data_IF_614303392622
#
_entry.id   IF_614303392622
#
_cell.length_a   1.000
_cell.length_b   1.000
_cell.length_c   1.000
_cell.angle_alpha   90.00
_cell.angle_beta   90.00
_cell.angle_gamma   90.00
#
_symmetry.space_group_name_H-M   'P 1'
#
loop_
_entity.id
_entity.type
_entity.pdbx_description
1 polymer ?
#
# COMPACT_ATOMS: atom_id res chain seq x y z
N UNK A 1 -10.86 -62.60 51.30
CA UNK A 1 -11.98 -62.00 50.13
C UNK A 1 -12.89 -62.35 49.73
N UNK A 2 -13.07 -63.53 48.73
CA UNK A 2 -14.03 -63.91 48.14
C UNK A 2 -15.45 -63.87 49.49
N UNK A 3 -15.07 -65.09 50.48
CA UNK A 3 -16.36 -65.22 51.62
C UNK A 3 -16.70 -64.46 52.22
N UNK A 4 -15.92 -63.29 52.72
CA UNK A 4 -16.56 -62.38 53.58
C UNK A 4 -17.33 -60.89 52.15
N UNK A 5 -16.91 -61.13 50.55
CA UNK A 5 -17.93 -60.42 49.54
C UNK A 5 -18.90 -61.33 49.94
N UNK A 6 -18.74 -62.32 49.87
CA UNK A 6 -20.42 -63.08 49.34
C UNK A 6 -21.11 -63.28 50.51
N UNK A 7 -20.91 -63.40 51.75
CA UNK A 7 -21.40 -63.05 53.02
C UNK A 7 -22.01 -61.33 53.29
N UNK A 8 -21.31 -60.54 52.65
CA UNK A 8 -21.92 -59.40 52.91
C UNK A 8 -22.94 -58.74 51.59
N UNK A 9 -22.66 -59.34 50.34
CA UNK A 9 -23.69 -59.45 49.23
C UNK A 9 -25.30 -60.41 49.43
N UNK A 10 -25.02 -61.47 50.55
CA UNK A 10 -26.21 -61.73 51.25
C UNK A 10 -26.86 -61.19 52.32
N UNK A 11 -26.42 -60.25 52.44
CA UNK A 11 -27.28 -59.44 53.51
C UNK A 11 -28.32 -58.32 52.73
N UNK A 12 -29.35 -58.16 53.56
CA UNK A 12 -30.19 -57.21 52.70
C UNK A 12 -29.48 -55.86 53.01
N UNK A 13 -29.71 -54.95 51.85
CA UNK A 13 -29.38 -53.56 51.95
C UNK A 13 -30.21 -52.69 52.92
N UNK A 14 -29.18 -51.99 53.20
CA UNK A 14 -30.14 -51.08 53.99
C UNK A 14 -31.03 -50.02 53.52
N UNK A 15 -32.48 -50.12 53.23
CA UNK A 15 -33.12 -49.04 52.52
C UNK A 15 -33.80 -48.26 53.40
N UNK A 16 -33.81 -46.86 52.85
CA UNK A 16 -34.45 -45.96 53.04
C UNK A 16 -35.93 -45.65 53.79
N UNK A 17 -36.24 -45.50 54.90
CA UNK A 17 -37.86 -45.58 55.67
C UNK A 17 -38.37 -44.80 54.48
N UNK A 18 -40.04 -45.10 53.88
CA UNK A 18 -40.97 -44.54 52.82
C UNK A 18 -40.84 -42.89 52.98
N UNK A 19 -40.77 -42.19 54.03
CA UNK A 19 -41.13 -41.08 54.41
C UNK A 19 -39.26 -40.05 54.47
N UNK A 20 -38.39 -41.00 53.59
CA UNK A 20 -36.95 -40.24 53.66
C UNK A 20 -37.02 -39.32 52.32
N UNK A 21 -36.43 -38.62 52.78
CA UNK A 21 -35.95 -37.65 52.01
C UNK A 21 -34.93 -37.85 50.79
N UNK A 22 -34.14 -38.71 51.28
CA UNK A 22 -32.68 -39.05 50.55
C UNK A 22 -32.93 -39.61 48.96
N UNK A 23 -34.10 -40.36 48.73
CA UNK A 23 -34.27 -40.54 47.58
C UNK A 23 -34.25 -39.55 46.65
N UNK A 24 -35.21 -38.55 47.20
CA UNK A 24 -35.54 -37.32 46.52
C UNK A 24 -34.07 -36.29 46.65
N UNK A 25 -33.65 -36.63 47.58
CA UNK A 25 -31.93 -35.39 47.28
C UNK A 25 -31.05 -36.09 46.53
N UNK A 26 -31.23 -37.59 46.29
CA UNK A 26 -30.20 -38.22 45.72
C UNK A 26 -30.61 -38.13 44.43
N UNK A 27 -31.86 -38.32 44.03
CA UNK A 27 -32.37 -37.71 42.64
C UNK A 27 -31.90 -36.08 42.17
N UNK A 28 -32.56 -34.91 42.69
CA UNK A 28 -31.69 -34.20 42.62
C UNK A 28 -30.02 -33.84 42.57
N UNK A 29 -29.08 -34.37 43.43
CA UNK A 29 -28.03 -34.60 43.22
C UNK A 29 -27.32 -35.23 41.85
N UNK A 30 -28.24 -36.24 41.33
CA UNK A 30 -27.81 -36.86 40.12
C UNK A 30 -28.23 -36.23 38.61
N UNK A 31 -29.51 -35.04 38.89
CA UNK A 31 -29.87 -34.95 37.55
C UNK A 31 -29.06 -33.41 38.00
N UNK A 32 -28.59 -32.71 38.77
CA UNK A 32 -28.00 -31.55 38.50
C UNK A 32 -26.39 -31.77 38.07
N UNK A 33 -25.97 -32.92 38.46
CA UNK A 33 -24.77 -33.03 38.06
C UNK A 33 -24.82 -34.27 36.43
N UNK A 34 -25.82 -34.56 36.14
CA UNK A 34 -25.74 -34.85 34.54
C UNK A 34 -25.68 -33.77 33.71
N UNK A 35 -26.89 -32.67 34.23
CA UNK A 35 -27.06 -31.46 33.38
C UNK A 35 -25.69 -30.72 33.60
N UNK A 36 -25.14 -30.51 34.72
CA UNK A 36 -23.63 -29.83 34.23
C UNK A 36 -22.68 -30.56 33.79
N UNK A 37 -22.42 -32.02 33.76
CA UNK A 37 -21.61 -32.75 32.84
C UNK A 37 -22.45 -32.45 31.24
N UNK A 38 -23.24 -32.64 31.23
CA UNK A 38 -24.35 -32.65 30.19
C UNK A 38 -23.92 -31.11 29.39
N UNK A 39 -24.01 -29.94 29.66
CA UNK A 39 -23.56 -28.09 29.14
C UNK A 39 -22.11 -28.63 29.26
N UNK A 40 -21.15 -29.32 29.74
CA UNK A 40 -19.54 -29.58 29.47
C UNK A 40 -19.60 -29.62 28.36
N UNK A 41 -20.41 -30.81 28.50
CA UNK A 41 -20.40 -31.70 26.59
C UNK A 41 -20.23 -31.05 25.46
N UNK A 42 -21.64 -30.33 25.87
CA UNK A 42 -22.11 -29.32 24.44
C UNK A 42 -21.29 -28.65 24.11
N UNK A 43 -20.53 -27.47 25.36
CA UNK A 43 -19.53 -26.69 25.06
C UNK A 43 -18.62 -27.28 24.64
N UNK A 44 -17.77 -28.27 24.52
CA UNK A 44 -16.65 -29.22 23.96
C UNK A 44 -16.76 -29.22 22.50
N UNK A 45 -18.45 -29.68 22.54
CA UNK A 45 -18.87 -30.53 20.76
C UNK A 45 -19.37 -28.97 19.85
N UNK A 46 -19.88 -27.75 20.64
CA UNK A 46 -19.62 -26.69 19.80
C UNK A 46 -18.42 -26.41 19.26
N UNK A 47 -17.19 -26.35 19.59
CA UNK A 47 -15.82 -25.96 19.26
C UNK A 47 -15.51 -26.55 18.14
N UNK A 48 -16.00 -28.42 18.71
CA UNK A 48 -15.62 -29.26 17.23
C UNK A 48 -16.23 -29.47 16.20
N UNK A 49 -17.26 -28.76 16.11
CA UNK A 49 -18.79 -28.90 14.83
C UNK A 49 -17.86 -27.15 14.24
N UNK A 50 -17.59 -26.00 15.59
CA UNK A 50 -17.52 -24.89 14.20
C UNK A 50 -16.05 -25.32 13.71
N UNK A 51 -14.95 -25.53 14.40
CA UNK A 51 -13.87 -25.87 13.85
C UNK A 51 -13.83 -27.15 12.80
N UNK A 52 -14.90 -27.85 12.45
CA UNK A 52 -15.11 -28.87 11.23
C UNK A 52 -15.63 -28.23 10.32
N UNK A 53 -16.67 -26.88 10.06
CA UNK A 53 -17.43 -26.04 9.96
C UNK A 53 -16.42 -25.61 9.03
N UNK A 54 -15.37 -24.35 9.50
CA UNK A 54 -14.26 -23.77 9.24
C UNK A 54 -12.95 -24.90 8.32
N UNK A 55 -13.11 -26.02 8.29
CA UNK A 55 -12.29 -27.00 7.39
C UNK A 55 -12.81 -27.35 6.46
N UNK A 56 -14.15 -27.23 6.82
CA UNK A 56 -14.95 -27.53 5.19
C UNK A 56 -15.14 -26.04 4.50
N UNK A 57 -14.85 -25.38 5.37
CA UNK A 57 -15.34 -23.99 4.31
C UNK A 57 -13.67 -24.03 3.26
N UNK A 58 -12.62 -23.75 3.78
CA UNK A 58 -11.22 -23.86 3.50
C UNK A 58 -11.30 -25.25 2.31
N UNK A 59 -11.70 -26.24 2.66
CA UNK A 59 -11.80 -27.41 1.47
C UNK A 59 -12.38 -26.78 0.45
N UNK A 60 -13.66 -26.42 1.23
CA UNK A 60 -14.38 -26.05 -0.62
C UNK A 60 -13.59 -24.65 -1.11
N UNK A 61 -12.82 -23.85 -0.60
CA UNK A 61 -12.51 -22.82 -1.59
C UNK A 61 -11.71 -23.83 -2.28
N UNK A 62 -10.88 -24.61 -1.82
CA UNK A 62 -9.36 -25.24 -2.17
C UNK A 62 -10.04 -25.93 -3.31
N UNK A 63 -11.17 -26.70 -3.11
CA UNK A 63 -11.61 -27.38 -4.35
C UNK A 63 -12.37 -26.33 -5.74
N UNK A 64 -12.86 -24.91 -5.40
CA UNK A 64 -13.11 -24.25 -5.99
C UNK A 64 -11.85 -23.66 -7.26
N UNK A 65 -10.83 -23.23 -6.48
CA UNK A 65 -9.61 -22.98 -7.09
C UNK A 65 -8.76 -23.99 -7.89
N UNK A 66 -9.19 -25.59 -7.37
CA UNK A 66 -8.33 -26.87 -8.20
C UNK A 66 -9.13 -26.41 -9.38
N UNK A 67 -10.76 -26.64 -9.27
CA UNK A 67 -11.75 -26.59 -10.76
C UNK A 67 -11.07 -25.51 -11.13
N UNK A 68 -10.84 -24.16 -11.13
CA UNK A 68 -10.74 -22.82 -11.81
C UNK A 68 -9.35 -23.40 -12.86
N UNK A 69 -8.07 -24.09 -11.58
CA UNK A 69 -6.83 -23.89 -12.21
C UNK A 69 -7.38 -25.58 -13.41
N UNK A 70 -7.99 -26.74 -13.16
CA UNK A 70 -8.42 -27.49 -13.88
C UNK A 70 -8.70 -27.32 -15.66
N UNK A 71 -9.38 -26.05 -15.40
CA UNK A 71 -10.49 -25.05 -16.79
C UNK A 71 -9.12 -24.44 -17.59
N UNK A 72 -8.88 -23.62 -16.68
CA UNK A 72 -7.26 -23.11 -17.17
C UNK A 72 -5.99 -23.92 -18.14
N UNK A 73 -6.02 -24.92 -17.48
CA UNK A 73 -5.21 -25.68 -17.70
C UNK A 73 -5.41 -26.77 -19.28
N UNK A 74 -6.68 -26.84 -18.99
CA UNK A 74 -7.81 -27.67 -20.19
C UNK A 74 -7.52 -26.67 -21.47
N UNK A 75 -7.83 -25.15 -21.12
CA UNK A 75 -8.28 -24.68 -22.01
C UNK A 75 -6.79 -24.11 -22.79
N UNK A 76 -5.32 -23.97 -22.03
CA UNK A 76 -4.06 -23.93 -22.73
C UNK A 76 -4.30 -24.79 -23.13
N UNK A 77 -4.33 -25.77 -23.36
CA UNK A 77 -3.74 -27.35 -23.69
C UNK A 77 -4.44 -27.04 -24.90
N UNK A 78 -5.52 -26.94 -24.54
CA UNK A 78 -6.32 -26.64 -26.33
C UNK A 78 -5.99 -25.11 -26.92
N UNK A 79 -5.61 -24.53 -26.53
CA UNK A 79 -4.72 -23.37 -27.44
C UNK A 79 -3.57 -23.74 -27.67
N UNK A 80 -2.70 -24.73 -27.63
CA UNK A 80 -1.45 -24.93 -27.70
C UNK A 80 -1.61 -25.88 -28.72
N UNK A 81 -2.91 -26.67 -28.85
CA UNK A 81 -3.14 -27.82 -29.61
C UNK A 81 -3.62 -26.90 -30.83
N UNK A 82 -4.52 -26.40 -30.84
CA UNK A 82 -4.83 -25.60 -32.03
C UNK A 82 -3.89 -24.60 -32.76
N UNK A 83 -2.96 -24.09 -31.66
CA UNK A 83 -1.79 -23.48 -32.74
C UNK A 83 -0.35 -24.15 -32.79
N UNK A 84 -0.51 -25.43 -32.63
CA UNK A 84 0.41 -26.21 -33.25
C UNK A 84 -0.12 -26.76 -34.58
N UNK A 85 -1.61 -27.40 -34.96
CA UNK A 85 -2.16 -27.12 -36.09
C UNK A 85 -2.16 -26.18 -36.78
N UNK A 86 -2.22 -24.98 -36.60
CA UNK A 86 -2.16 -24.02 -37.72
C UNK A 86 -0.86 -23.36 -38.11
N UNK A 87 0.35 -23.69 -36.83
CA UNK A 87 1.74 -23.96 -37.55
C UNK A 87 1.99 -24.96 -38.38
N UNK A 88 1.75 -26.40 -38.23
CA UNK A 88 1.81 -27.19 -39.19
C UNK A 88 1.55 -26.93 -40.59
N UNK A 89 0.49 -26.21 -40.97
CA UNK A 89 -0.38 -25.45 -42.24
C UNK A 89 0.50 -24.09 -42.51
N UNK A 90 1.36 -23.65 -41.73
CA UNK A 90 1.70 -22.18 -42.29
C UNK A 90 3.36 -22.40 -42.71
N UNK A 91 3.74 -21.93 -43.57
CA UNK A 91 5.09 -21.54 -44.35
C UNK A 91 6.26 -21.06 -43.01
N UNK A 92 7.58 -21.25 -43.09
CA UNK A 92 8.46 -20.76 -42.58
C UNK A 92 8.02 -19.23 -42.86
N UNK A 93 7.88 -18.50 -43.71
CA UNK A 93 7.88 -17.39 -44.23
C UNK A 93 6.50 -16.47 -43.89
N UNK A 94 5.11 -17.37 -43.40
CA UNK A 94 4.32 -16.59 -42.32
C UNK A 94 4.13 -16.81 -40.55
N UNK A 95 5.10 -18.13 -40.41
CA UNK A 95 5.46 -18.05 -38.77
C UNK A 95 6.58 -17.07 -38.63
N UNK A 96 7.59 -16.16 -39.55
CA UNK A 96 8.51 -15.16 -39.24
C UNK A 96 7.64 -14.11 -39.23
N UNK A 97 6.06 -13.68 -40.45
CA UNK A 97 5.69 -12.49 -39.95
C UNK A 97 4.65 -12.78 -38.99
N UNK A 98 3.79 -13.71 -38.27
CA UNK A 98 3.05 -13.98 -37.63
C UNK A 98 4.25 -12.85 -36.23
N UNK A 99 5.10 -13.85 -35.74
CA UNK A 99 5.98 -13.44 -34.53
C UNK A 99 6.22 -11.78 -34.51
N UNK A 100 7.06 -11.25 -35.94
CA UNK A 100 7.10 -10.16 -35.90
C UNK A 100 6.04 -8.99 -35.81
N UNK A 101 4.27 -9.42 -36.02
CA UNK A 101 3.11 -8.68 -36.06
C UNK A 101 3.11 -9.01 -34.26
N UNK A 102 3.40 -10.44 -33.78
CA UNK A 102 3.13 -10.18 -32.39
C UNK A 102 3.96 -9.25 -31.25
N UNK A 103 5.39 -9.35 -31.48
CA UNK A 103 6.26 -8.25 -31.55
C UNK A 103 5.95 -6.70 -31.35
N UNK A 104 5.11 -6.11 -32.76
CA UNK A 104 4.73 -5.31 -32.70
C UNK A 104 3.33 -5.18 -31.93
N UNK A 105 2.72 -6.19 -31.46
CA UNK A 105 1.58 -6.42 -30.98
C UNK A 105 1.79 -5.44 -29.28
N UNK A 106 2.36 -6.40 -28.87
CA UNK A 106 3.41 -6.29 -28.05
C UNK A 106 3.73 -4.86 -27.35
N UNK A 107 4.76 -4.54 -28.42
CA UNK A 107 5.52 -3.10 -28.37
C UNK A 107 4.27 -2.16 -27.99
N UNK A 108 3.02 -2.04 -28.66
CA UNK A 108 1.99 -1.45 -28.95
C UNK A 108 0.98 -1.71 -27.85
N UNK A 109 1.28 -2.59 -26.91
CA UNK A 109 0.32 -2.85 -25.29
C UNK A 109 1.65 -1.55 -24.57
N UNK A 110 2.72 -2.09 -24.20
CA UNK A 110 3.89 -2.05 -23.46
C UNK A 110 3.67 0.23 -23.80
N UNK A 111 3.42 0.65 -25.11
CA UNK A 111 3.24 1.95 -25.19
C UNK A 111 2.22 2.45 -24.46
N UNK A 112 1.06 1.88 -24.98
CA UNK A 112 -0.22 2.24 -24.17
C UNK A 112 0.27 2.14 -22.83
N UNK A 113 0.44 1.22 -22.01
CA UNK A 113 0.42 0.96 -20.58
C UNK A 113 1.70 2.09 -19.82
N UNK A 114 2.45 2.25 -21.03
CA UNK A 114 3.51 3.75 -20.63
C UNK A 114 2.36 4.92 -20.56
N UNK A 115 2.13 5.04 -21.35
CA UNK A 115 1.40 6.30 -21.70
C UNK A 115 0.22 6.70 -20.42
N UNK A 116 -0.70 5.44 -19.80
CA UNK A 116 -1.26 5.09 -19.01
C UNK A 116 -0.84 5.64 -17.11
N UNK A 117 0.44 5.10 -17.29
CA UNK A 117 1.09 4.82 -16.36
C UNK A 117 1.92 6.88 -16.10
N UNK A 118 2.20 7.52 -17.47
CA UNK A 118 2.74 8.77 -16.69
C UNK A 118 1.89 9.68 -17.14
N UNK A 119 0.31 9.26 -17.56
CA UNK A 119 -0.53 10.43 -17.25
C UNK A 119 -0.71 10.17 -15.72
N UNK A 120 -0.88 8.80 -15.16
CA UNK A 120 -1.40 8.60 -13.94
C UNK A 120 -0.43 9.15 -12.96
N UNK A 121 1.39 9.34 -13.39
CA UNK A 121 1.93 9.74 -12.83
C UNK A 121 2.00 11.37 -12.19
N UNK A 122 1.43 11.72 -13.32
CA UNK A 122 1.13 13.66 -14.27
C UNK A 122 0.11 13.88 -13.16
N UNK A 123 -0.67 13.47 -12.75
CA UNK A 123 -2.14 13.56 -11.93
C UNK A 123 -1.64 13.33 -10.82
N UNK A 124 -0.48 12.44 -10.60
CA UNK A 124 -0.23 12.41 -8.72
C UNK A 124 0.66 13.30 -8.50
N UNK A 125 1.41 13.72 -9.28
CA UNK A 125 2.37 15.11 -9.13
C UNK A 125 1.69 16.36 -9.16
N UNK A 126 0.42 16.57 -10.18
CA UNK A 126 -0.51 17.57 -9.48
C UNK A 126 -1.58 17.69 -7.93
N UNK A 127 -1.63 16.51 -7.79
CA UNK A 127 -2.75 16.56 -6.88
C UNK A 127 -2.98 16.37 -5.65
N UNK A 128 -1.81 14.87 -4.80
CA UNK A 128 -1.45 14.89 -3.69
C UNK A 128 0.02 15.50 -3.51
N UNK A 129 1.01 15.55 -4.66
CA UNK A 129 2.67 15.54 -4.31
C UNK A 129 2.77 17.16 -4.31
N UNK A 130 2.15 17.85 -5.45
CA UNK A 130 2.97 19.38 -5.46
C UNK A 130 2.44 20.15 -4.33
N UNK A 131 1.30 20.20 -3.74
CA UNK A 131 1.24 20.92 -2.62
C UNK A 131 2.07 20.47 -1.14
N UNK A 132 2.48 19.34 -1.27
CA UNK A 132 3.34 18.37 -0.59
C UNK A 132 5.12 19.04 -0.58
N UNK A 133 5.45 19.26 -1.43
CA UNK A 133 6.08 19.79 -2.01
C UNK A 133 6.71 21.26 -1.89
N UNK A 134 5.41 22.17 -2.15
CA UNK A 134 5.67 23.50 -1.78
C UNK A 134 5.52 23.38 -0.58
N UNK A 135 4.89 22.91 0.26
CA UNK A 135 5.37 23.25 1.91
C UNK A 135 6.50 22.49 2.44
N UNK A 136 7.14 22.01 2.25
CA UNK A 136 8.37 21.43 2.15
C UNK A 136 9.84 22.35 2.05
N UNK A 137 9.33 23.10 0.86
CA UNK A 137 10.18 24.08 0.04
C UNK A 137 10.11 25.71 1.26
N UNK A 138 8.49 25.77 1.66
CA UNK A 138 8.46 26.89 2.35
C UNK A 138 9.02 26.58 3.75
N UNK A 139 9.57 25.33 4.17
CA UNK A 139 9.72 24.97 5.45
C UNK A 139 8.79 24.28 6.61
N UNK A 140 7.97 23.95 5.95
CA UNK A 140 6.92 23.20 6.13
C UNK A 140 7.11 21.51 6.79
N UNK A 141 6.39 20.71 6.79
CA UNK A 141 6.08 19.08 7.31
C UNK A 141 6.91 18.35 5.84
N UNK A 142 7.73 17.27 6.34
CA UNK A 142 8.31 16.50 5.25
C UNK A 142 7.26 16.21 4.13
N UNK A 143 7.09 16.17 2.82
CA UNK A 143 6.39 15.22 2.23
C UNK A 143 5.81 14.02 2.66
N UNK A 144 4.78 13.70 2.80
CA UNK A 144 4.53 12.21 3.59
C UNK A 144 3.68 12.18 5.05
N UNK A 145 4.37 13.20 5.94
CA UNK A 145 3.98 13.23 7.28
C UNK A 145 2.68 13.88 7.58
N UNK A 146 2.15 14.47 7.03
CA UNK A 146 0.90 15.18 6.48
C UNK A 146 0.16 14.58 5.19
N UNK A 147 -0.89 13.85 5.43
CA UNK A 147 -1.61 14.08 4.32
C UNK A 147 -2.52 14.91 3.54
N UNK A 148 -3.07 16.10 4.58
CA UNK A 148 -3.84 17.00 3.57
C UNK A 148 -3.17 18.08 3.99
N UNK A 149 -2.48 19.11 2.90
CA UNK A 149 -1.92 20.07 3.15
C UNK A 149 -3.06 21.15 2.49
N UNK A 150 -3.55 22.17 3.49
CA UNK A 150 -4.66 22.75 2.03
C UNK A 150 -3.50 24.24 1.56
N UNK A 151 -4.23 25.01 1.02
CA UNK A 151 -3.50 25.94 0.43
C UNK A 151 -3.83 27.46 1.45
N UNK A 152 -4.81 27.59 2.55
CA UNK A 152 -4.26 28.38 3.47
C UNK A 152 -3.52 27.63 4.46
N UNK A 153 -3.23 26.82 4.72
CA UNK A 153 -1.86 26.13 5.38
C UNK A 153 -0.57 26.67 4.69
N UNK A 154 -0.49 26.59 3.56
CA UNK A 154 0.68 27.01 2.39
C UNK A 154 0.56 28.54 3.11
N UNK A 155 -0.07 29.34 2.60
CA UNK A 155 -0.27 31.15 3.04
C UNK A 155 -0.48 31.36 4.35
N UNK A 156 -0.53 30.58 5.54
CA UNK A 156 -0.31 30.76 7.00
C UNK A 156 1.52 30.55 7.26
N UNK A 157 2.19 29.97 6.23
CA UNK A 157 3.63 29.67 6.91
C UNK A 157 4.00 28.67 7.34
N UNK A 158 4.73 28.00 7.73
CA UNK A 158 5.58 27.14 8.78
C UNK A 158 6.42 27.59 9.84
N UNK A 159 6.17 27.03 10.90
CA UNK A 159 7.57 27.53 11.89
C UNK A 159 8.36 26.44 11.62
N UNK A 160 9.82 26.31 12.08
CA UNK A 160 10.66 25.45 11.84
C UNK A 160 11.09 24.34 12.37
N UNK A 161 9.76 23.87 13.08
CA UNK A 161 8.87 22.81 13.58
C UNK A 161 8.18 22.17 12.84
N UNK A 162 8.20 22.60 11.45
CA UNK A 162 7.11 22.10 10.70
C UNK A 162 5.64 21.88 10.95
N UNK A 163 5.27 22.77 11.64
CA UNK A 163 3.83 23.10 12.24
C UNK A 163 2.99 24.34 11.74
N UNK A 164 2.35 24.36 11.17
CA UNK A 164 1.00 25.62 11.06
C UNK A 164 1.41 26.93 11.65
N UNK A 165 1.80 28.00 11.32
CA UNK A 165 1.63 29.20 12.09
C UNK A 165 -0.14 29.29 11.69
N UNK A 166 -0.07 29.68 13.85
CA UNK A 166 -2.01 30.42 13.13
C UNK A 166 -1.85 31.66 12.74
N UNK A 167 -2.44 31.99 11.38
CA UNK A 167 -3.01 33.20 10.73
C UNK A 167 -3.51 34.29 12.60
N UNK A 168 -2.27 35.33 12.30
CA UNK A 168 -3.04 35.96 13.53
C UNK A 168 -3.83 36.83 12.80
N UNK A 169 -5.30 36.48 13.98
CA UNK A 169 -6.52 37.34 13.57
C UNK A 169 -6.28 38.73 14.13
N UNK A 170 -5.26 39.57 13.98
CA UNK A 170 -5.39 41.20 13.86
C UNK A 170 -4.07 41.57 13.03
N UNK A 171 -4.51 41.99 11.96
CA UNK A 171 -3.45 42.84 11.40
C UNK A 171 -2.95 44.44 11.33
N UNK A 172 -3.59 45.27 12.49
CA UNK A 172 -3.90 46.26 12.76
C UNK A 172 -3.51 47.12 13.93
N UNK A 173 -2.15 46.18 14.92
CA UNK A 173 -1.89 46.70 15.90
C UNK A 173 -0.66 47.02 15.87
N UNK A 174 0.49 46.53 14.95
CA UNK A 174 1.61 46.58 15.15
C UNK A 174 2.89 47.24 13.98
N UNK A 175 1.86 48.51 13.90
CA UNK A 175 2.58 48.86 13.21
C UNK A 175 3.86 49.77 13.45
N UNK A 176 4.39 49.58 14.72
CA UNK A 176 5.59 49.96 15.16
C UNK A 176 7.19 49.38 14.99
N UNK A 177 6.82 48.02 14.81
CA UNK A 177 8.04 47.45 13.95
C UNK A 177 8.49 47.30 12.90
N UNK A 178 8.59 47.90 11.86
CA UNK A 178 9.22 47.88 10.44
C UNK A 178 10.59 47.44 10.31
N UNK A 179 10.48 46.21 9.87
CA UNK A 179 11.92 45.32 9.24
C UNK A 179 12.97 45.54 9.05
N UNK A 180 14.07 45.75 8.98
CA UNK A 180 15.39 46.14 8.58
C UNK A 180 15.38 46.55 7.00
N UNK A 181 14.68 45.25 6.18
CA UNK A 181 14.62 45.59 4.70
C UNK A 181 13.80 46.40 4.20
N UNK A 182 12.47 46.55 5.04
CA UNK A 182 11.78 48.02 4.09
C UNK A 182 12.62 49.49 4.47
N UNK A 183 13.24 49.38 4.91
CA UNK A 183 14.46 50.95 5.14
C UNK A 183 15.22 51.14 3.83
N UNK A 184 15.56 49.59 2.98
CA UNK A 184 16.44 49.97 2.18
C UNK A 184 15.94 49.26 0.23
N UNK A 185 14.46 49.62 0.54
CA UNK A 185 14.55 49.09 -0.88
C UNK A 185 13.00 49.45 -1.43
N UNK A 186 12.91 50.94 -1.44
CA UNK A 186 11.80 51.05 -2.14
C UNK A 186 12.38 52.09 -3.33
N UNK A 187 11.89 50.59 -4.44
CA UNK A 187 11.59 51.41 -5.88
C UNK A 187 10.28 51.22 -6.07
N UNK A 188 9.87 51.97 -6.99
CA UNK A 188 8.82 52.33 -7.61
C UNK A 188 7.38 51.02 -7.31
N UNK A 189 6.45 50.83 -6.65
CA UNK A 189 5.15 50.37 -7.56
C UNK A 189 4.37 49.35 -7.75
N UNK A 190 5.07 48.10 -6.97
CA UNK A 190 3.29 47.73 -7.34
C UNK A 190 2.47 46.99 -5.83
N UNK A 191 1.68 47.65 -5.24
CA UNK A 191 0.69 47.38 -4.07
C UNK A 191 0.26 46.18 -4.86
N UNK A 192 0.54 44.83 -4.79
CA UNK A 192 -0.05 43.67 -4.97
C UNK A 192 -0.66 43.13 -3.10
N UNK A 193 -2.13 43.68 -3.63
CA UNK A 193 -3.15 43.34 -2.83
C UNK A 193 -3.40 41.63 -3.10
N UNK A 194 -3.04 40.59 -2.84
CA UNK A 194 -3.09 39.30 -3.53
C UNK A 194 -2.35 37.58 -3.04
N UNK A 195 -2.66 37.42 -1.43
CA UNK A 195 -2.36 36.41 -0.69
C UNK A 195 -3.17 35.05 -1.45
N UNK A 196 -3.42 34.67 -2.62
CA UNK A 196 -4.12 33.40 -3.07
C UNK A 196 -3.26 33.19 -4.69
N UNK A 197 -2.69 34.35 -5.31
CA UNK A 197 -2.48 33.43 -6.53
C UNK A 197 -0.83 33.41 -6.63
N UNK A 198 -0.06 33.69 -5.60
CA UNK A 198 0.97 33.10 -4.83
C UNK A 198 1.56 31.73 -4.75
N UNK A 199 0.51 31.55 -4.30
CA UNK A 199 0.42 29.81 -3.38
C UNK A 199 0.02 28.96 -4.34
N UNK A 200 -0.78 29.56 -5.19
CA UNK A 200 -0.65 28.61 -6.60
C UNK A 200 0.42 28.64 -7.62
N UNK A 201 1.03 29.92 -7.77
CA UNK A 201 2.29 29.36 -8.21
C UNK A 201 3.43 28.62 -7.77
N UNK A 202 3.56 28.81 -6.83
CA UNK A 202 4.39 27.41 -5.89
C UNK A 202 4.16 26.52 -6.08
N UNK A 203 2.78 25.77 -5.78
CA UNK A 203 2.43 24.82 -6.27
C UNK A 203 2.77 24.17 -7.62
N UNK A 204 2.69 25.27 -8.51
CA UNK A 204 2.64 24.70 -9.91
C UNK A 204 3.90 24.87 -10.16
N UNK A 205 4.73 25.42 -9.35
CA UNK A 205 6.22 25.43 -9.89
C UNK A 205 7.08 24.45 -9.28
N UNK A 206 6.65 23.66 -7.90
CA UNK A 206 7.38 22.65 -7.50
C UNK A 206 6.34 21.21 -8.51
N UNK A 207 5.56 21.28 -8.57
CA UNK A 207 5.08 20.32 -9.28
C UNK A 207 5.61 20.43 -11.23
N UNK A 208 6.01 21.84 -11.62
CA UNK A 208 6.86 21.87 -12.77
C UNK A 208 8.21 21.08 -12.62
N UNK A 209 9.03 21.29 -11.64
CA UNK A 209 10.16 21.07 -11.46
C UNK A 209 10.17 19.56 -11.23
N UNK A 210 9.48 18.98 -10.39
CA UNK A 210 9.44 17.25 -9.98
C UNK A 210 9.36 16.33 -11.75
N UNK A 211 8.60 17.35 -12.51
CA UNK A 211 8.16 16.55 -13.31
C UNK A 211 9.37 17.19 -14.41
N UNK A 212 10.14 18.01 -14.63
CA UNK A 212 11.17 18.18 -15.66
C UNK A 212 12.48 17.46 -14.22
N UNK A 213 12.86 17.18 -13.29
CA UNK A 213 13.61 16.81 -12.99
C UNK A 213 13.38 14.81 -13.27
N UNK A 214 12.40 14.05 -13.11
CA UNK A 214 12.00 12.94 -13.45
C UNK A 214 12.01 12.98 -15.08
N UNK A 215 11.81 13.47 -15.67
CA UNK A 215 12.26 13.38 -17.53
C UNK A 215 13.20 13.78 -17.65
N UNK A 216 14.11 14.62 -17.03
CA UNK A 216 15.33 14.52 -17.00
C UNK A 216 16.27 13.09 -16.94
N UNK A 217 15.83 12.92 -15.49
CA UNK A 217 16.74 11.21 -15.14
C UNK A 217 16.39 10.06 -15.64
N UNK A 218 14.48 10.20 -16.34
CA UNK A 218 14.52 8.98 -17.34
C UNK A 218 15.46 9.25 -18.51
N UNK A 219 15.41 10.35 -19.31
CA UNK A 219 16.42 10.37 -20.61
C UNK A 219 17.51 10.43 -20.55
N UNK A 220 18.35 10.75 -19.20
CA UNK A 220 19.82 10.39 -18.92
C UNK A 220 20.04 8.40 -18.82
N UNK A 221 18.69 7.51 -17.97
CA UNK A 221 18.92 6.52 -17.66
C UNK A 221 18.71 5.65 -19.30
N UNK A 222 17.55 6.29 -20.63
CA UNK A 222 17.65 5.98 -21.80
C UNK A 222 18.79 6.45 -22.29
N UNK A 223 19.33 7.14 -22.50
CA UNK A 223 20.80 7.01 -23.04
C UNK A 223 21.76 6.76 -22.44
N UNK A 224 21.79 6.02 -20.96
CA UNK A 224 22.95 5.29 -20.65
C UNK A 224 22.85 3.87 -20.96
N UNK A 225 22.33 3.25 -21.49
CA UNK A 225 21.65 1.79 -22.11
C UNK A 225 22.60 0.95 -21.87
N UNK A 226 23.91 0.82 -21.20
CA UNK A 226 25.15 0.17 -21.10
C UNK A 226 25.61 0.33 -19.82
N UNK A 227 26.02 1.61 -19.61
CA UNK A 227 26.59 2.01 -18.55
C UNK A 227 25.99 3.04 -17.28
N UNK A 228 25.28 2.25 -16.41
CA UNK A 228 24.33 3.04 -15.06
C UNK A 228 25.39 3.67 -13.78
N UNK A 229 27.00 3.78 -14.11
CA UNK A 229 27.99 4.32 -13.62
C UNK A 229 27.65 6.23 -14.48
N UNK A 230 26.92 5.98 -15.75
CA UNK A 230 27.13 7.47 -16.41
C UNK A 230 25.84 8.30 -16.38
N UNK A 231 24.55 7.30 -15.80
CA UNK A 231 23.61 8.06 -15.95
C UNK A 231 22.88 9.02 -14.69
N UNK A 232 23.67 9.83 -14.60
CA UNK A 232 23.57 11.13 -13.57
C UNK A 232 23.54 12.39 -14.20
N UNK A 233 22.75 13.13 -13.67
CA UNK A 233 22.19 14.29 -14.16
C UNK A 233 22.67 15.52 -12.81
N UNK A 234 23.22 16.72 -13.73
CA UNK A 234 23.71 17.66 -12.55
C UNK A 234 22.15 18.45 -12.28
N UNK A 235 22.52 18.91 -10.95
CA UNK A 235 21.58 19.08 -10.07
C UNK A 235 22.25 20.81 -10.08
N UNK A 236 20.98 21.69 -10.05
CA UNK A 236 21.68 23.73 -10.18
C UNK A 236 21.51 24.11 -8.47
N UNK A 237 20.55 22.83 -7.66
CA UNK A 237 20.32 23.35 -6.56
C UNK A 237 19.66 22.00 -5.69
N UNK A 238 20.16 21.87 -4.74
CA UNK A 238 18.74 21.03 -3.71
C UNK A 238 17.82 21.61 -3.54
N UNK A 239 16.73 20.62 -3.74
CA UNK A 239 15.13 20.70 -3.62
C UNK A 239 14.65 19.73 -3.27
N UNK A 240 13.56 19.98 -2.50
CA UNK A 240 12.09 19.34 -2.07
C UNK A 240 11.91 17.99 -3.14
N UNK A 241 12.10 18.64 -4.18
CA UNK A 241 11.94 17.21 -5.40
C UNK A 241 13.24 16.19 -5.07
N UNK A 242 14.02 16.72 -5.20
CA UNK A 242 15.23 15.91 -5.09
C UNK A 242 15.48 14.93 -4.13
N UNK A 243 15.48 15.62 -2.76
CA UNK A 243 15.28 15.03 -1.38
C UNK A 243 13.79 14.10 -1.11
N UNK A 244 12.63 14.23 -1.61
CA UNK A 244 11.39 13.17 -1.66
C UNK A 244 11.87 11.98 -2.91
N UNK A 245 12.70 12.27 -3.90
CA UNK A 245 13.08 10.68 -4.90
C UNK A 245 13.94 9.85 -4.17
N UNK A 246 14.80 10.92 -3.67
CA UNK A 246 16.02 9.67 -2.53
C UNK A 246 15.57 9.16 -1.21
N UNK A 247 14.56 9.50 -0.64
CA UNK A 247 13.74 9.04 0.59
C UNK A 247 12.89 8.10 0.04
N UNK A 248 12.06 8.19 -1.42
CA UNK A 248 11.37 7.16 -1.65
C UNK A 248 11.93 5.81 -2.12
N UNK A 249 13.48 6.20 -2.46
CA UNK A 249 14.27 5.04 -2.79
C UNK A 249 13.89 4.99 -4.43
N UNK A 250 13.40 5.88 -4.94
CA UNK A 250 13.65 6.02 -7.10
C UNK A 250 14.70 6.66 -7.24
N UNK A 251 15.64 7.24 -6.49
CA UNK A 251 16.94 8.34 -6.84
C UNK A 251 17.77 8.06 -6.08
N UNK A 252 18.97 7.54 -6.70
CA UNK A 252 20.34 8.21 -5.84
C UNK A 252 21.28 8.83 -5.73
N UNK A 253 22.02 9.75 -4.73
CA UNK A 253 22.88 10.20 -5.22
C UNK A 253 24.17 10.09 -5.10
N UNK A 254 25.18 11.19 -6.35
CA UNK A 254 26.38 10.20 -6.38
C UNK A 254 27.21 10.29 -4.50
N UNK A 255 27.56 8.79 -4.64
CA UNK A 255 28.50 9.07 -3.36
C UNK A 255 29.59 10.04 -2.74
N UNK A 256 30.29 10.40 -3.92
CA UNK A 256 31.06 11.21 -3.84
C UNK A 256 30.61 13.20 -4.04
N UNK A 257 29.66 13.14 -4.27
CA UNK A 257 29.16 14.44 -5.31
C UNK A 257 27.69 14.17 -4.53
N UNK A 258 27.24 15.33 -3.98
CA UNK A 258 25.63 15.49 -3.54
C UNK A 258 25.26 16.55 -4.74
N UNK A 259 25.32 16.92 -5.87
CA UNK A 259 25.15 17.49 -6.76
C UNK A 259 24.53 17.12 -7.95
N UNK A 260 25.20 15.29 -8.26
CA UNK A 260 24.76 14.09 -8.68
C UNK A 260 23.92 13.51 -8.59
N UNK A 261 22.38 13.62 -9.35
CA UNK A 261 21.28 11.95 -8.92
C UNK A 261 21.36 11.51 -10.23
N UNK A 262 21.00 10.22 -10.03
CA UNK A 262 20.46 9.67 -10.83
C UNK A 262 19.52 8.52 -10.48
N UNK A 263 18.80 7.84 -11.41
CA UNK A 263 17.53 7.31 -10.90
C UNK A 263 17.85 5.33 -10.82
N UNK A 264 17.43 4.75 -9.87
CA UNK A 264 17.77 3.49 -9.54
C UNK A 264 16.94 2.66 -10.72
N UNK A 265 17.65 2.05 -11.41
CA UNK A 265 17.43 1.08 -12.94
C UNK A 265 16.32 0.28 -12.51
N UNK A 266 15.43 0.30 -12.66
CA UNK A 266 14.27 -0.71 -12.67
C UNK A 266 14.12 -2.13 -13.55
N UNK A 267 14.36 -1.33 -14.63
CA UNK A 267 14.46 -2.33 -16.26
C UNK A 267 15.36 -3.33 -15.87
N UNK A 268 16.65 -3.29 -15.49
CA UNK A 268 17.65 -4.29 -15.63
C UNK A 268 17.49 -5.21 -14.70
N UNK A 269 16.70 -6.70 -15.45
CA UNK A 269 16.77 -8.13 -14.95
C UNK A 269 18.34 -8.56 -14.92
N UNK A 270 18.91 -9.53 -13.98
CA UNK A 270 20.02 -10.03 -14.45
C UNK A 270 19.79 -11.11 -15.41
N UNK A 271 19.35 -11.38 -15.90
CA UNK A 271 18.95 -12.81 -16.61
C UNK A 271 18.59 -12.64 -18.39
N UNK A 272 18.34 -11.00 -18.90
CA UNK A 272 17.82 -10.98 -20.20
C UNK A 272 19.39 -10.78 -21.24
#
# INVERSE_FOLDING_TARGET
MKAAYDELAQQTPFLPFPESVLPALLALRKTHQTVEETRAYQETHKISVENAKRRLDVEKSNLADQQALSRSLQNRIQSLRDGLESRMEMGPDDIARERIDDLKQKKKHYDREAAKLVKALRKFIENPLAGMLAAEELGGPVVGDMMDIDGDDLAAGFNSQGRPKKAKANPDLDKRQRRIDEIWGMRDGIRVDGTADDDRGEISAAAAEMRELIEELLNALMQSEADSSSAYVQLSKETAATRFLVRSKVAQFHPRDSTRLRLVDFGRELDD
#
